data_IF_559058548780
#
_entry.id   IF_559058548780
#
_cell.length_a   1.000
_cell.length_b   1.000
_cell.length_c   1.000
_cell.angle_alpha   90.00
_cell.angle_beta   90.00
_cell.angle_gamma   90.00
#
_symmetry.space_group_name_H-M   'P 1'
#
loop_
_entity.id
_entity.type
_entity.pdbx_description
1 polymer ?
#
# COMPACT_ATOMS: atom_id res chain seq x y z
N UNK A 1 -17.44 7.00 -22.34
CA UNK A 1 -18.68 6.06 -22.01
C UNK A 1 -17.61 5.16 -20.59
N UNK A 2 -17.96 5.88 -19.39
CA UNK A 2 -16.73 5.27 -18.34
C UNK A 2 -17.44 4.02 -17.45
N UNK A 3 -17.36 3.46 -17.90
CA UNK A 3 -18.11 2.03 -16.67
C UNK A 3 -17.43 2.32 -15.62
N UNK A 4 -18.87 3.11 -14.82
CA UNK A 4 -18.75 3.35 -13.21
C UNK A 4 -19.41 2.24 -12.59
N UNK A 5 -19.29 0.65 -13.26
CA UNK A 5 -19.49 -0.40 -12.41
C UNK A 5 -18.18 -0.88 -11.38
N UNK A 6 -18.77 0.10 -10.30
CA UNK A 6 -17.79 -0.04 -8.84
C UNK A 6 -18.42 -1.95 -8.68
N UNK A 7 -18.10 -3.13 -9.36
CA UNK A 7 -18.21 -4.30 -8.93
C UNK A 7 -18.14 -4.14 -7.30
N UNK A 8 -19.22 -4.49 -6.66
CA UNK A 8 -19.50 -4.23 -5.09
C UNK A 8 -18.86 -5.89 -4.63
N UNK A 9 -17.92 -6.36 -5.69
CA UNK A 9 -17.19 -7.50 -5.00
C UNK A 9 -16.09 -7.28 -5.17
N UNK A 10 -15.37 -6.49 -5.80
CA UNK A 10 -13.93 -5.74 -6.01
C UNK A 10 -13.37 -5.34 -4.47
N UNK A 11 -12.64 -6.53 -4.19
CA UNK A 11 -11.61 -6.25 -2.83
C UNK A 11 -10.74 -5.88 -3.00
N UNK A 12 -9.87 -5.03 -1.93
CA UNK A 12 -8.70 -4.31 -2.05
C UNK A 12 -7.74 -5.33 -2.37
N UNK A 13 -8.04 -6.66 -2.07
CA UNK A 13 -6.86 -7.65 -2.66
C UNK A 13 -6.70 -8.09 -3.91
N UNK A 14 -7.79 -7.69 -4.84
CA UNK A 14 -7.57 -8.02 -6.54
C UNK A 14 -7.01 -6.65 -6.79
N UNK A 15 -7.56 -5.69 -6.62
CA UNK A 15 -6.75 -4.34 -6.93
C UNK A 15 -4.98 -4.66 -6.88
N UNK A 16 -4.43 -4.70 -5.27
CA UNK A 16 -3.41 -4.83 -5.32
C UNK A 16 -2.73 -6.09 -6.10
N UNK A 17 -3.56 -7.07 -6.34
CA UNK A 17 -3.23 -8.21 -7.18
C UNK A 17 -2.91 -7.56 -8.22
N UNK A 18 -3.43 -6.72 -9.34
CA UNK A 18 -3.73 -6.13 -10.55
C UNK A 18 -1.77 -5.29 -10.61
N UNK A 19 -1.80 -4.63 -9.39
CA UNK A 19 -0.92 -3.25 -9.26
C UNK A 19 0.61 -3.92 -9.09
N UNK A 20 0.26 -5.46 -8.76
CA UNK A 20 2.02 -6.16 -8.45
C UNK A 20 2.14 -6.99 -10.09
N UNK A 21 1.28 -6.48 -11.09
CA UNK A 21 1.39 -7.59 -11.74
C UNK A 21 1.66 -6.08 -12.81
N UNK A 22 1.21 -4.90 -13.35
CA UNK A 22 1.82 -3.92 -13.68
C UNK A 22 2.75 -3.78 -13.44
N UNK A 23 3.59 -3.33 -14.91
CA UNK A 23 5.16 -2.86 -14.99
C UNK A 23 5.49 -2.09 -13.82
N UNK A 24 5.08 -0.87 -13.73
CA UNK A 24 5.08 0.01 -12.86
C UNK A 24 4.62 -0.03 -11.29
N UNK A 25 4.06 -1.06 -10.90
CA UNK A 25 3.53 -1.09 -9.81
C UNK A 25 2.19 -0.72 -9.23
N UNK A 26 1.47 0.13 -10.62
CA UNK A 26 0.12 0.83 -9.86
C UNK A 26 -1.08 0.03 -10.60
N UNK A 27 -2.14 0.29 -10.43
CA UNK A 27 -3.45 -0.50 -11.18
C UNK A 27 -4.39 0.77 -10.42
N UNK A 28 -5.41 1.34 -11.57
CA UNK A 28 -6.45 2.22 -11.12
C UNK A 28 -7.59 1.92 -11.86
N UNK A 29 -8.67 1.87 -10.39
CA UNK A 29 -10.43 1.12 -10.97
C UNK A 29 -10.78 2.33 -10.38
N UNK A 30 -11.50 3.02 -11.27
CA UNK A 30 -12.81 4.49 -10.79
C UNK A 30 -11.81 5.66 -10.09
N UNK A 31 -12.19 5.32 -8.86
CA UNK A 31 -11.91 6.68 -8.07
C UNK A 31 -10.62 6.16 -6.92
N UNK A 32 -10.28 4.75 -6.94
CA UNK A 32 -8.96 4.23 -6.66
C UNK A 32 -7.64 3.85 -7.00
N UNK A 33 -7.01 4.03 -6.37
CA UNK A 33 -5.44 3.58 -6.75
C UNK A 33 -4.65 2.82 -6.11
N UNK A 34 -4.43 1.14 -6.72
CA UNK A 34 -3.83 0.42 -6.17
C UNK A 34 -2.14 0.34 -6.32
N UNK A 35 -1.39 0.50 -4.94
CA UNK A 35 -0.19 0.38 -5.20
C UNK A 35 0.55 -0.63 -4.48
N UNK A 36 1.36 -1.22 -5.54
CA UNK A 36 2.16 -2.42 -5.06
C UNK A 36 3.59 -2.06 -4.08
N UNK A 37 3.70 -3.33 -3.40
CA UNK A 37 5.34 -3.51 -2.80
C UNK A 37 6.21 -4.05 -3.29
N UNK A 38 7.20 -4.31 -3.00
CA UNK A 38 8.14 -4.98 -3.59
C UNK A 38 8.10 -5.96 -4.20
N UNK A 39 8.33 -6.77 -4.66
CA UNK A 39 8.27 -7.84 -5.56
C UNK A 39 8.43 -8.98 -4.76
N UNK A 40 7.68 -10.22 -3.98
CA UNK A 40 8.85 -10.85 -3.12
C UNK A 40 9.88 -12.33 -4.74
N UNK A 41 9.40 -12.04 -5.59
CA UNK A 41 9.07 -13.40 -6.11
C UNK A 41 11.14 -13.50 -6.48
N UNK A 42 11.53 -12.25 -7.13
CA UNK A 42 12.97 -11.58 -6.83
C UNK A 42 13.99 -11.49 -5.37
N UNK A 43 13.21 -11.82 -4.91
CA UNK A 43 13.88 -11.75 -3.59
C UNK A 43 13.80 -13.15 -2.66
N UNK A 44 15.61 -13.21 -2.28
CA UNK A 44 15.49 -14.95 -1.92
C UNK A 44 15.56 -14.81 -0.48
N UNK A 45 14.56 -13.91 -0.09
CA UNK A 45 14.11 -14.91 1.70
C UNK A 45 13.11 -13.14 2.17
N UNK A 46 12.99 -13.71 3.36
CA UNK A 46 12.06 -12.87 4.28
C UNK A 46 13.04 -11.60 5.03
N UNK A 47 14.93 -12.13 4.89
CA UNK A 47 15.93 -11.23 5.49
C UNK A 47 15.88 -10.24 4.40
N UNK A 48 16.15 -10.25 3.00
CA UNK A 48 16.26 -9.25 1.68
C UNK A 48 15.00 -9.01 1.83
N UNK A 49 13.95 -8.78 1.62
CA UNK A 49 12.42 -8.00 1.93
C UNK A 49 12.94 -6.96 3.60
N UNK A 50 13.47 -7.56 4.59
CA UNK A 50 13.94 -6.91 5.71
C UNK A 50 14.90 -5.46 5.36
N UNK A 51 16.04 -6.22 4.59
CA UNK A 51 16.80 -5.38 4.18
C UNK A 51 16.17 -4.33 3.02
N UNK A 52 15.29 -4.37 2.11
CA UNK A 52 15.28 -3.67 0.86
C UNK A 52 14.34 -2.87 1.29
N UNK A 53 13.47 -3.52 2.57
CA UNK A 53 12.12 -2.49 3.34
C UNK A 53 12.96 -2.34 4.40
N UNK A 54 14.32 -1.31 4.62
CA UNK A 54 14.39 -0.29 5.88
C UNK A 54 13.37 0.28 5.74
N UNK A 55 12.77 0.29 7.08
CA UNK A 55 12.08 1.50 7.82
C UNK A 55 11.95 2.92 7.06
N UNK A 56 10.93 2.98 6.45
CA UNK A 56 11.30 4.05 5.44
C UNK A 56 10.40 5.10 6.24
N UNK A 57 11.30 6.01 6.97
CA UNK A 57 10.28 6.70 7.68
C UNK A 57 9.48 7.43 7.05
N UNK A 58 8.02 7.86 7.39
CA UNK A 58 6.89 8.57 6.86
C UNK A 58 7.88 9.62 5.72
N UNK A 59 8.85 10.39 6.21
CA UNK A 59 9.67 11.75 5.61
C UNK A 59 10.31 11.21 4.37
N UNK A 60 10.53 9.96 4.49
CA UNK A 60 11.70 9.19 3.21
C UNK A 60 10.71 8.88 2.09
N UNK A 61 9.69 8.41 2.28
CA UNK A 61 8.93 7.70 1.38
C UNK A 61 8.51 8.31 -0.20
N UNK A 62 8.84 9.39 -0.07
CA UNK A 62 8.70 10.37 -1.03
C UNK A 62 10.05 10.05 -2.09
N UNK A 63 10.90 9.85 -1.79
CA UNK A 63 12.44 9.24 -2.33
C UNK A 63 12.08 8.07 -2.87
N UNK A 64 11.42 7.48 -2.42
CA UNK A 64 11.39 5.96 -3.26
C UNK A 64 10.54 5.93 -4.73
N UNK A 65 11.04 4.90 -5.47
CA UNK A 65 10.84 4.80 -6.45
C UNK A 65 9.46 4.44 -7.01
N UNK A 66 8.61 3.71 -5.88
CA UNK A 66 7.45 3.37 -5.52
C UNK A 66 6.53 4.59 -5.75
N UNK A 67 6.94 5.53 -5.08
CA UNK A 67 6.19 6.97 -4.63
C UNK A 67 6.11 7.48 -6.03
N UNK A 68 7.60 7.95 -7.03
CA UNK A 68 7.45 8.20 -7.65
C UNK A 68 6.51 7.87 -9.00
N UNK A 69 6.84 6.61 -9.08
CA UNK A 69 5.36 5.98 -9.69
C UNK A 69 4.04 6.13 -9.64
N UNK A 70 3.69 6.14 -8.23
CA UNK A 70 2.49 5.86 -7.78
C UNK A 70 2.09 7.55 -8.09
N UNK A 71 2.99 8.98 -7.79
CA UNK A 71 2.36 9.94 -8.36
C UNK A 71 2.69 10.84 -9.76
N UNK A 72 3.83 9.73 -11.04
CA UNK A 72 2.92 9.84 -11.97
C UNK A 72 1.77 9.15 -12.41
N UNK A 73 1.11 8.11 -11.81
CA UNK A 73 -0.05 7.86 -12.09
C UNK A 73 -1.02 8.46 -11.86
N UNK A 74 -1.34 9.12 -10.37
CA UNK A 74 -2.02 10.01 -9.99
C UNK A 74 -2.21 11.35 -10.80
N UNK A 75 -0.73 11.40 -10.94
CA UNK A 75 -0.70 12.91 -11.98
C UNK A 75 -1.47 12.87 -13.60
N UNK A 76 -1.85 11.40 -13.87
CA UNK A 76 -2.33 10.94 -15.30
C UNK A 76 -4.22 10.90 -15.07
N UNK A 77 -4.52 10.65 -13.63
CA UNK A 77 -5.53 10.36 -13.32
C UNK A 77 -6.39 11.80 -13.12
N UNK A 78 -5.48 13.14 -13.48
CA UNK A 78 -6.85 14.18 -13.49
C UNK A 78 -7.81 14.65 -12.30
N UNK A 79 -7.44 14.02 -11.33
CA UNK A 79 -8.11 14.33 -10.30
C UNK A 79 -9.07 13.35 -10.00
N UNK A 80 -9.35 12.30 -10.57
CA UNK A 80 -10.41 11.26 -10.24
C UNK A 80 -9.75 10.56 -9.42
N UNK A 81 -9.06 10.31 -9.48
CA UNK A 81 -8.40 9.11 -7.87
C UNK A 81 -8.21 10.21 -6.64
N UNK A 82 -9.42 9.41 -5.78
CA UNK A 82 -10.07 9.76 -4.32
C UNK A 82 -9.11 8.88 -3.47
N UNK A 83 -9.43 7.93 -3.57
CA UNK A 83 -8.53 6.92 -2.70
C UNK A 83 -7.43 5.94 -3.21
N UNK A 84 -6.68 5.94 -2.35
CA UNK A 84 -5.39 4.93 -2.61
C UNK A 84 -5.35 3.67 -1.83
N UNK A 85 -4.90 2.81 -2.10
CA UNK A 85 -4.77 1.19 -1.44
C UNK A 85 -3.35 1.02 -1.96
N UNK A 86 -2.42 0.72 -0.69
CA UNK A 86 -1.20 0.25 -0.81
C UNK A 86 -0.93 -1.37 0.11
N UNK A 87 0.16 -1.44 -0.19
CA UNK A 87 0.38 -3.40 0.46
C UNK A 87 2.16 -2.80 0.63
N UNK A 88 2.82 -2.82 1.54
CA UNK A 88 3.95 -3.02 2.38
C UNK A 88 4.73 -1.50 1.78
N UNK A 89 5.94 -1.66 0.76
CA UNK A 89 6.45 -0.18 0.26
C UNK A 89 5.47 0.99 0.09
N UNK A 90 4.02 0.02 -0.87
CA UNK A 90 3.11 0.67 -1.69
C UNK A 90 2.37 1.68 -0.67
N UNK A 91 1.95 0.84 0.75
CA UNK A 91 1.81 1.23 1.81
C UNK A 91 1.95 2.49 2.02
N UNK A 92 3.45 2.82 2.53
CA UNK A 92 4.18 3.67 3.26
C UNK A 92 4.12 5.07 1.69
N UNK A 93 4.32 4.74 0.63
CA UNK A 93 4.01 5.52 -0.62
C UNK A 93 2.70 6.30 -0.34
N UNK A 94 1.53 5.42 -0.45
CA UNK A 94 0.11 5.58 -0.25
C UNK A 94 0.29 6.88 1.17
N UNK A 95 0.29 6.20 2.25
CA UNK A 95 0.63 7.49 3.08
C UNK A 95 1.48 8.39 3.16
N UNK A 96 2.55 8.28 2.82
CA UNK A 96 3.11 9.84 2.21
C UNK A 96 2.56 10.65 1.33
N UNK A 97 1.97 10.51 0.65
CA UNK A 97 0.56 10.57 -0.61
C UNK A 97 -0.52 11.41 0.19
N UNK A 98 -1.17 10.80 1.40
CA UNK A 98 -1.93 11.91 1.83
C UNK A 98 -1.32 13.18 3.33
N UNK A 99 -0.84 13.05 3.20
CA UNK A 99 0.69 14.30 3.46
C UNK A 99 0.54 15.48 2.85
N UNK A 100 0.81 15.07 1.06
CA UNK A 100 1.28 15.77 0.47
C UNK A 100 0.18 16.20 -0.43
N UNK A 101 -0.87 15.57 -0.31
CA UNK A 101 -2.33 15.63 -0.81
C UNK A 101 -3.61 15.66 0.26
N UNK A 102 -4.10 16.55 0.80
CA UNK A 102 -5.17 16.58 1.88
C UNK A 102 -6.45 15.83 1.26
N UNK A 103 -6.56 16.09 0.26
CA UNK A 103 -8.10 15.47 -0.20
C UNK A 103 -8.20 13.85 -0.28
N UNK A 104 -6.56 13.22 -0.48
CA UNK A 104 -6.77 11.87 -0.24
C UNK A 104 -6.46 11.38 0.99
N UNK A 105 -7.61 9.93 0.30
CA UNK A 105 -7.53 9.16 1.97
C UNK A 105 -6.34 7.34 1.54
N UNK A 106 -6.55 7.06 2.44
CA UNK A 106 -5.56 5.43 2.11
C UNK A 106 -5.97 4.33 2.63
N UNK A 107 -5.75 3.16 2.26
CA UNK A 107 -5.50 2.18 3.13
C UNK A 107 -4.65 1.54 2.97
N UNK A 108 -4.00 1.13 3.95
CA UNK A 108 -2.55 0.60 3.63
C UNK A 108 -2.60 -0.68 4.76
N UNK A 109 -1.86 -1.75 3.97
CA UNK A 109 -1.72 -2.97 4.70
C UNK A 109 -0.38 -3.52 4.37
N UNK A 110 0.02 -4.23 6.04
CA UNK A 110 1.29 -4.52 5.65
C UNK A 110 2.58 -3.50 5.86
N UNK A 111 2.35 -2.59 5.95
CA UNK A 111 2.86 -0.88 5.79
C UNK A 111 3.67 -0.83 6.49
N UNK A 112 5.42 -0.83 6.40
CA UNK A 112 6.70 -0.77 6.97
C UNK A 112 6.05 0.93 7.65
N UNK A 113 5.46 1.43 8.57
CA UNK A 113 5.05 2.45 9.03
C UNK A 113 5.75 2.38 10.45
N UNK A 114 6.88 4.41 10.76
CA UNK A 114 6.71 4.12 11.93
C UNK A 114 5.89 5.29 12.33
N UNK A 115 5.00 4.75 13.18
CA UNK A 115 3.42 5.61 13.49
C UNK A 115 2.97 5.04 15.27
N UNK A 116 2.89 5.60 16.08
CA UNK A 116 2.59 5.75 17.43
C UNK A 116 1.14 5.47 17.66
N UNK A 117 0.66 6.27 16.34
CA UNK A 117 -1.33 6.24 16.25
C UNK A 117 -1.75 6.24 14.79
N UNK A 118 -3.23 5.98 15.00
CA UNK A 118 -4.02 5.96 14.16
C UNK A 118 -4.06 7.36 13.38
N UNK A 119 -4.16 7.56 12.11
CA UNK A 119 -4.91 8.36 11.00
C UNK A 119 -5.93 8.80 10.89
N UNK A 120 -6.43 9.98 10.54
CA UNK A 120 -8.09 9.93 10.45
C UNK A 120 -8.24 9.79 8.67
N UNK A 121 -6.98 9.67 7.74
CA UNK A 121 -7.29 9.43 6.60
C UNK A 121 -6.37 8.56 5.87
N UNK A 122 -5.66 7.83 6.99
CA UNK A 122 -4.98 6.73 6.89
C UNK A 122 -5.50 5.28 8.00
N UNK A 123 -6.09 4.46 7.20
CA UNK A 123 -7.01 3.19 7.64
C UNK A 123 -5.55 2.47 7.39
N UNK A 124 -4.97 1.59 8.56
CA UNK A 124 -3.78 1.29 8.54
C UNK A 124 -4.22 -0.50 8.67
N UNK A 125 -3.74 -1.22 8.23
CA UNK A 125 -4.25 -2.81 8.66
C UNK A 125 -2.63 -3.53 8.68
N UNK A 126 -2.38 -4.92 9.79
CA UNK A 126 -1.63 -5.39 9.49
C UNK A 126 -1.61 -7.25 10.02
N UNK A 127 -1.28 -7.71 9.37
CA UNK A 127 -1.18 -9.16 10.34
C UNK A 127 -0.31 -9.68 11.57
N UNK A 128 -1.18 -10.15 12.54
CA UNK A 128 -0.23 -10.49 13.63
C UNK A 128 1.40 -11.07 13.42
N UNK A 129 2.50 -10.75 13.79
CA UNK A 129 3.91 -10.37 14.06
C UNK A 129 4.67 -10.47 12.39
N UNK A 130 3.38 -9.79 11.50
CA UNK A 130 4.37 -8.96 10.46
C UNK A 130 5.69 -8.12 10.93
N UNK A 131 7.11 -9.11 10.85
CA UNK A 131 7.91 -7.95 11.11
C UNK A 131 8.46 -6.31 10.83
N UNK A 132 7.72 -6.60 9.12
CA UNK A 132 7.47 -5.06 8.24
C UNK A 132 6.69 -3.94 8.94
N UNK A 133 5.76 -4.33 9.54
CA UNK A 133 4.52 -3.09 9.83
C UNK A 133 4.33 -3.39 11.48
N UNK A 134 5.25 -4.00 11.91
CA UNK A 134 5.23 -4.57 13.81
C UNK A 134 5.07 -2.88 13.90
N UNK A 135 5.93 -1.97 13.55
CA UNK A 135 5.90 -0.36 14.33
C UNK A 135 4.99 0.70 14.00
N UNK A 136 3.78 0.38 13.11
CA UNK A 136 3.02 0.66 12.55
C UNK A 136 1.79 0.74 14.32
N UNK A 137 1.91 1.48 15.04
CA UNK A 137 1.02 0.99 15.96
C UNK A 137 -0.39 1.43 16.13
N UNK A 138 -0.36 2.56 14.64
CA UNK A 138 -2.23 2.48 14.37
C UNK A 138 -2.68 2.00 13.61
N UNK A 139 -2.26 0.91 13.43
CA UNK A 139 -3.01 -0.32 12.68
C UNK A 139 -3.78 -0.96 13.27
N UNK A 140 -4.69 -1.87 12.56
CA UNK A 140 -6.10 -3.21 13.08
C UNK A 140 -4.83 -3.97 12.48
N UNK A 141 -4.94 -4.94 14.03
CA UNK A 141 -3.93 -6.00 13.82
C UNK A 141 -5.11 -7.21 13.04
N UNK A 142 -5.43 -7.60 12.63
CA UNK A 142 -5.51 -9.22 12.07
C UNK A 142 -4.88 -10.55 12.17
N UNK A 143 -5.38 -11.61 12.47
CA UNK A 143 -4.65 -13.21 12.33
C UNK A 143 -4.02 -13.19 10.82
N UNK A 144 -2.66 -13.79 10.69
CA UNK A 144 -2.35 -14.29 9.31
C UNK A 144 -2.69 -15.59 9.10
N UNK A 145 -3.19 -15.33 7.87
CA UNK A 145 -3.11 -16.78 6.97
C UNK A 145 -2.12 -17.35 6.58
N UNK A 146 -1.52 -18.60 7.62
CA UNK A 146 -0.76 -19.53 7.32
C UNK A 146 0.97 -18.78 7.87
N UNK A 147 2.06 -19.28 6.87
CA UNK A 147 2.95 -19.42 7.28
C UNK A 147 4.05 -18.45 7.65
N UNK A 148 3.35 -17.30 5.98
CA UNK A 148 3.90 -15.42 6.27
C UNK A 148 2.92 -14.86 6.43
N UNK A 149 3.64 -14.19 7.85
CA UNK A 149 2.79 -13.21 8.53
C UNK A 149 2.81 -11.27 7.22
N UNK A 150 3.57 -11.52 6.16
CA UNK A 150 3.62 -10.48 5.66
C UNK A 150 3.15 -11.10 3.75
N UNK A 151 1.77 -10.87 3.68
CA UNK A 151 0.86 -11.67 2.52
C UNK A 151 -0.28 -11.11 2.52
N UNK A 152 -0.58 -10.52 1.19
CA UNK A 152 -2.05 -10.10 0.24
C UNK A 152 -3.10 -10.69 1.25
N UNK A 153 -2.76 -12.06 1.43
CA UNK A 153 -4.34 -12.63 1.75
C UNK A 153 -4.67 -12.46 3.30
N UNK A 154 -5.76 -12.71 2.97
CA UNK A 154 -6.80 -12.57 4.66
C UNK A 154 -6.91 -10.93 4.70
N UNK A 155 -6.44 -9.90 4.15
CA UNK A 155 -6.79 -8.73 4.28
C UNK A 155 -8.44 -8.56 3.90
#
# INVERSE_FOLDING_TARGET
MLDDSGDPDFKDEDGLREAYDAPDGVAVHGDTMFIAGTRLDRLSGLRDVLDDVTFVPLREAHKTQRYQQALAALNKSEGRVTTLVGHSLGGAAAAAMTERFPELQARVYGAPLLRSSASVRVKSFRHRYDPISMLDRGAVTNAAPGRNPHTLAGY
#
